data_IF_459204700877
#
_entry.id   IF_459204700877
#
_cell.length_a   1.000
_cell.length_b   1.000
_cell.length_c   1.000
_cell.angle_alpha   90.00
_cell.angle_beta   90.00
_cell.angle_gamma   90.00
#
_symmetry.space_group_name_H-M   'P 1'
#
loop_
_entity.id
_entity.type
_entity.pdbx_description
1 polymer ?
#
# COMPACT_ATOMS: atom_id res chain seq x y z
N UNK A 1 -14.37 23.40 -21.26
CA UNK A 1 -13.11 21.90 -20.63
C UNK A 1 -13.45 21.85 -19.54
N UNK A 2 -15.00 20.91 -18.83
CA UNK A 2 -15.66 20.21 -17.60
C UNK A 2 -14.27 19.69 -17.13
N UNK A 3 -13.88 20.23 -15.84
CA UNK A 3 -12.61 20.08 -14.53
C UNK A 3 -13.26 18.45 -14.54
N UNK A 4 -12.75 17.06 -14.99
CA UNK A 4 -13.32 16.03 -14.50
C UNK A 4 -12.73 16.51 -12.93
N UNK A 5 -14.21 15.97 -11.85
CA UNK A 5 -13.53 15.72 -10.45
C UNK A 5 -12.71 14.54 -10.67
N UNK A 6 -12.17 15.19 -9.71
CA UNK A 6 -10.67 13.70 -9.10
C UNK A 6 -11.83 12.22 -8.82
N UNK A 7 -11.84 11.24 -9.81
CA UNK A 7 -12.05 9.92 -9.15
C UNK A 7 -11.64 9.59 -8.21
N UNK A 8 -11.99 9.37 -6.61
CA UNK A 8 -11.51 8.84 -5.90
C UNK A 8 -10.81 7.65 -5.81
N UNK A 9 -9.51 8.07 -5.48
CA UNK A 9 -8.85 7.17 -4.93
C UNK A 9 -8.63 5.80 -3.72
N UNK A 10 -9.10 4.62 -3.70
CA UNK A 10 -8.89 4.73 -2.63
C UNK A 10 -7.59 3.87 -2.13
N UNK A 11 -7.30 3.45 -0.82
CA UNK A 11 -6.20 2.73 -0.24
C UNK A 11 -5.97 1.46 0.39
N UNK A 12 -5.45 0.70 -0.38
CA UNK A 12 -5.30 -0.49 0.13
C UNK A 12 -3.60 -1.10 0.86
N UNK A 13 -3.78 -1.20 2.62
CA UNK A 13 -2.87 -1.76 3.04
C UNK A 13 -2.80 -2.87 3.52
N UNK A 14 -1.93 -3.85 2.87
CA UNK A 14 -1.84 -5.19 3.13
C UNK A 14 -0.64 -5.40 4.36
N UNK A 15 -1.81 -5.00 5.50
CA UNK A 15 -1.04 -5.71 6.80
C UNK A 15 -0.70 -7.36 7.24
N UNK A 16 -1.61 -8.07 6.81
CA UNK A 16 -1.67 -9.68 7.22
C UNK A 16 -0.79 -10.40 6.09
N UNK A 17 0.84 -10.78 6.83
CA UNK A 17 1.22 -11.43 6.24
C UNK A 17 2.22 -12.81 7.80
N UNK A 18 2.54 -13.53 6.88
CA UNK A 18 3.28 -14.45 7.99
C UNK A 18 4.36 -14.15 8.19
N UNK A 19 4.48 -13.71 8.93
CA UNK A 19 6.25 -12.65 9.45
C UNK A 19 7.09 -14.05 10.34
N UNK A 20 6.73 -15.21 9.54
CA UNK A 20 7.76 -16.52 10.31
C UNK A 20 9.16 -16.03 10.22
N UNK A 21 9.86 -15.11 9.80
CA UNK A 21 10.99 -15.13 10.13
C UNK A 21 11.71 -14.09 11.52
N UNK A 22 10.71 -13.20 11.30
CA UNK A 22 11.16 -12.29 12.37
C UNK A 22 10.59 -12.36 14.04
N UNK A 23 9.66 -13.26 14.11
CA UNK A 23 9.09 -13.24 15.98
C UNK A 23 7.95 -12.55 16.04
N UNK A 24 7.60 -11.09 15.32
CA UNK A 24 7.05 -10.26 15.13
C UNK A 24 6.74 -9.81 14.09
N UNK A 25 5.36 -9.34 14.43
CA UNK A 25 4.60 -8.69 13.39
C UNK A 25 5.05 -7.65 12.73
N UNK A 26 5.26 -7.65 11.70
CA UNK A 26 5.43 -6.34 10.75
C UNK A 26 4.96 -4.99 10.85
N UNK A 27 3.80 -5.28 11.09
CA UNK A 27 2.75 -3.90 11.12
C UNK A 27 3.13 -3.40 12.62
N UNK A 28 3.60 -3.87 13.40
CA UNK A 28 3.41 -3.14 14.57
C UNK A 28 5.58 -2.78 15.25
N UNK A 29 6.14 -3.11 14.19
CA UNK A 29 7.39 -2.66 14.47
C UNK A 29 7.29 -1.12 14.37
N UNK A 30 7.95 -0.67 15.50
CA UNK A 30 8.25 0.81 15.42
C UNK A 30 9.26 1.21 14.59
N UNK A 31 8.76 2.23 13.47
CA UNK A 31 10.44 2.93 12.92
C UNK A 31 10.02 4.37 13.38
N UNK A 32 11.65 4.65 13.13
CA UNK A 32 11.64 6.25 13.86
C UNK A 32 10.67 7.18 12.13
N UNK A 33 9.64 8.06 12.59
CA UNK A 33 9.28 8.94 12.14
C UNK A 33 9.94 9.66 11.49
N UNK A 34 9.35 9.69 10.10
CA UNK A 34 10.42 10.38 9.34
C UNK A 34 8.96 12.36 9.32
N UNK A 35 10.22 13.07 9.81
CA UNK A 35 9.78 14.40 9.70
C UNK A 35 8.78 15.09 8.59
N UNK A 36 7.45 15.18 8.49
CA UNK A 36 6.95 15.85 7.35
C UNK A 36 7.27 16.95 7.28
N UNK A 37 7.84 17.10 6.13
CA UNK A 37 8.43 18.28 5.46
C UNK A 37 7.34 19.75 5.96
N UNK A 38 8.04 20.48 6.94
CA UNK A 38 7.24 21.67 7.58
C UNK A 38 6.35 22.33 6.71
N UNK A 39 5.15 21.75 6.75
CA UNK A 39 4.47 23.18 5.79
C UNK A 39 4.54 24.62 6.72
N UNK A 40 4.63 25.34 5.73
CA UNK A 40 4.62 26.61 6.58
C UNK A 40 3.86 27.44 7.43
N UNK A 41 4.21 27.91 8.35
CA UNK A 41 3.04 28.48 9.11
C UNK A 41 2.89 27.62 10.35
N UNK A 42 3.33 26.08 10.65
CA UNK A 42 3.60 25.07 11.75
C UNK A 42 4.77 25.63 12.87
N UNK A 43 4.02 26.24 14.04
CA UNK A 43 5.10 26.04 14.89
C UNK A 43 5.50 25.26 15.21
N UNK A 44 7.37 25.25 15.52
CA UNK A 44 7.92 23.54 16.22
C UNK A 44 7.62 23.67 17.55
N UNK A 45 6.48 23.76 18.63
CA UNK A 45 7.11 23.50 19.65
C UNK A 45 5.83 22.00 19.69
N UNK A 46 5.05 21.45 18.75
CA UNK A 46 4.70 20.52 18.91
C UNK A 46 5.57 18.90 18.43
N UNK A 47 6.80 19.33 18.07
CA UNK A 47 7.18 18.25 17.52
C UNK A 47 7.87 17.39 18.32
N UNK A 48 8.46 17.83 19.84
CA UNK A 48 9.68 17.07 21.02
C UNK A 48 8.89 16.04 21.51
N UNK A 49 7.76 15.35 21.21
CA UNK A 49 7.70 13.65 21.41
C UNK A 49 8.20 13.27 20.60
N UNK A 50 9.57 12.85 20.23
CA UNK A 50 9.55 11.80 19.18
C UNK A 50 9.39 10.54 19.40
N UNK A 51 7.85 10.51 19.29
CA UNK A 51 7.45 8.66 19.81
C UNK A 51 7.55 8.37 18.09
N UNK A 52 8.55 6.95 18.22
CA UNK A 52 8.30 6.29 17.47
C UNK A 52 6.78 5.62 16.81
N UNK A 53 6.70 5.72 15.55
CA UNK A 53 5.18 5.38 15.25
C UNK A 53 5.49 3.64 14.67
N UNK A 54 4.44 3.21 14.48
CA UNK A 54 4.53 1.99 13.80
C UNK A 54 4.44 1.99 12.15
N UNK A 55 5.06 0.65 12.07
CA UNK A 55 5.29 1.05 10.03
C UNK A 55 3.83 0.68 9.65
N UNK A 56 2.64 -0.04 10.11
CA UNK A 56 1.22 0.58 9.63
C UNK A 56 0.90 1.75 9.67
N UNK A 57 0.91 2.74 10.51
CA UNK A 57 0.42 4.10 11.50
C UNK A 57 1.17 4.78 9.95
N UNK A 58 2.65 4.34 9.71
CA UNK A 58 3.50 5.19 8.71
C UNK A 58 2.66 5.20 7.73
N UNK A 59 2.79 3.84 7.21
CA UNK A 59 1.96 3.37 5.62
C UNK A 59 0.94 4.19 5.13
N UNK A 60 -0.04 3.88 6.84
CA UNK A 60 -1.39 4.39 6.55
C UNK A 60 -1.00 6.23 6.35
N UNK A 61 -0.67 6.68 7.36
CA UNK A 61 -1.03 8.23 7.21
C UNK A 61 -0.01 8.43 6.11
N UNK A 62 1.07 7.99 4.65
CA UNK A 62 1.37 8.18 3.91
C UNK A 62 0.04 8.50 2.99
N UNK A 63 -0.34 6.99 2.92
CA UNK A 63 -1.17 6.78 1.64
C UNK A 63 -2.29 7.75 1.80
N UNK A 64 -3.23 7.93 3.08
CA UNK A 64 -4.24 8.93 3.48
C UNK A 64 -4.16 10.30 3.01
N UNK A 65 -2.74 10.39 2.68
CA UNK A 65 -2.10 11.81 1.59
C UNK A 65 -3.45 12.05 0.66
N UNK A 66 -3.44 10.78 -0.15
CA UNK A 66 -3.64 10.71 -1.75
C UNK A 66 -5.01 9.91 -1.68
N UNK A 67 -5.05 8.82 -1.19
CA UNK A 67 -6.04 7.99 -1.25
C UNK A 67 -7.06 8.28 0.15
N UNK A 68 -8.69 8.24 -0.52
CA UNK A 68 -9.96 7.96 0.58
C UNK A 68 -11.19 7.42 -0.30
N UNK A 69 -11.79 6.37 0.63
CA UNK A 69 -11.01 5.60 2.01
C UNK A 69 -10.09 5.02 1.92
N UNK A 70 -9.49 4.61 2.73
CA UNK A 70 -7.95 3.51 3.10
C UNK A 70 -8.92 2.32 3.70
N UNK A 71 -8.06 1.56 3.55
CA UNK A 71 -8.59 0.13 3.89
C UNK A 71 -7.20 -0.60 4.30
N UNK A 72 -6.95 -1.06 5.44
CA UNK A 72 -6.08 -1.99 6.35
C UNK A 72 -6.73 -3.46 5.95
N UNK A 73 -6.08 -4.37 4.97
CA UNK A 73 -6.08 -5.84 5.40
C UNK A 73 -5.54 -6.56 6.56
N UNK A 74 -5.83 -7.00 7.35
CA UNK A 74 -5.66 -7.71 8.58
C UNK A 74 -5.92 -9.31 8.58
N UNK A 75 -4.96 -9.83 9.03
CA UNK A 75 -4.92 -11.28 9.31
C UNK A 75 -6.15 -11.26 10.91
N UNK A 76 -6.66 -12.04 11.25
CA UNK A 76 -7.73 -12.99 12.29
C UNK A 76 -7.20 -12.45 13.37
N UNK A 77 -7.86 -11.68 14.64
CA UNK A 77 -7.08 -11.57 15.74
C UNK A 77 -5.63 -10.74 15.91
N UNK A 78 -5.17 -10.29 14.30
CA UNK A 78 -3.58 -9.29 14.37
C UNK A 78 -4.08 -7.93 15.04
N UNK A 79 -3.42 -7.85 16.28
CA UNK A 79 -3.14 -6.40 17.03
C UNK A 79 -2.50 -5.56 16.56
N UNK A 80 -3.89 -4.31 15.98
CA UNK A 80 -2.99 -2.89 15.33
C UNK A 80 -3.90 -2.12 16.66
N UNK A 81 -2.99 -0.60 16.09
CA UNK A 81 -2.59 0.30 16.76
C UNK A 81 -4.37 1.02 15.95
N UNK A 82 -5.02 1.97 17.02
CA UNK A 82 -5.99 2.90 16.06
C UNK A 82 -5.79 3.54 14.99
N UNK A 83 -6.00 3.29 13.88
CA UNK A 83 -5.64 3.98 12.42
C UNK A 83 -6.58 4.40 12.20
N UNK A 84 -6.61 5.88 10.99
CA UNK A 84 -7.50 6.17 10.47
C UNK A 84 -7.76 5.77 9.22
N UNK A 85 -8.21 4.65 9.23
CA UNK A 85 -8.54 3.78 8.36
C UNK A 85 -9.58 2.59 8.38
N UNK A 86 -10.19 2.14 7.84
CA UNK A 86 -11.26 0.84 7.60
C UNK A 86 -10.19 -0.25 7.92
N UNK A 87 -10.38 -1.29 9.05
CA UNK A 87 -9.57 -2.40 9.32
C UNK A 87 -10.58 -3.12 8.76
N UNK A 88 -10.11 -4.64 7.71
CA UNK A 88 -10.86 -5.32 7.33
C UNK A 88 -10.37 -6.50 7.95
N UNK A 89 -10.32 -7.36 7.94
CA UNK A 89 -10.25 -9.02 8.43
C UNK A 89 -9.93 -9.78 8.04
N UNK A 90 -9.51 -10.68 7.50
CA UNK A 90 -9.73 -11.92 7.27
C UNK A 90 -9.85 -13.04 8.07
N UNK A 91 -10.69 -13.85 7.64
CA UNK A 91 -11.40 -14.93 8.15
C UNK A 91 -10.21 -16.35 8.31
N UNK A 92 -9.52 -16.51 7.18
CA UNK A 92 -8.24 -17.34 7.48
C UNK A 92 -6.94 -16.64 7.37
N UNK A 93 -5.83 -17.05 8.25
CA UNK A 93 -4.34 -16.65 8.41
C UNK A 93 -3.69 -17.71 7.07
N UNK A 94 -3.10 -16.55 6.21
CA UNK A 94 -1.74 -17.36 5.29
C UNK A 94 -2.34 -17.22 4.01
N UNK A 95 -3.38 -16.35 3.81
CA UNK A 95 -4.77 -16.29 2.69
C UNK A 95 -3.79 -15.94 1.50
N UNK A 96 -2.51 -14.89 1.57
CA UNK A 96 -2.01 -14.62 0.57
C UNK A 96 -1.94 -13.12 0.41
N UNK A 97 -1.39 -12.01 -0.47
CA UNK A 97 -1.71 -11.28 -0.99
C UNK A 97 -2.68 -11.15 -1.78
N UNK A 98 -2.96 -12.11 -3.37
CA UNK A 98 -4.04 -11.58 -4.32
C UNK A 98 -5.45 -12.35 -3.51
N UNK A 99 -5.57 -13.08 -2.44
CA UNK A 99 -6.90 -13.06 -2.30
C UNK A 99 -7.04 -11.52 -0.66
N UNK A 100 -6.38 -11.48 -0.23
CA UNK A 100 -6.47 -9.79 0.35
C UNK A 100 -6.50 -8.89 -0.31
N UNK A 101 -5.83 -8.91 -1.38
CA UNK A 101 -6.14 -7.49 -2.42
C UNK A 101 -7.47 -7.65 -3.01
N UNK A 102 -7.69 -8.72 -4.25
CA UNK A 102 -9.61 -8.81 -3.88
C UNK A 102 -10.10 -8.26 -3.15
N UNK A 103 -10.14 -8.91 -1.69
CA UNK A 103 -10.91 -8.35 -0.80
C UNK A 103 -10.72 -7.20 -0.34
N UNK A 104 -10.00 -6.56 -0.45
CA UNK A 104 -9.63 -4.70 -0.51
C UNK A 104 -10.29 -4.03 -1.74
N UNK A 105 -9.72 -4.45 -2.59
CA UNK A 105 -10.42 -3.91 -4.35
C UNK A 105 -11.95 -3.89 -3.49
N UNK A 106 -13.00 -4.87 -3.86
CA UNK A 106 -14.53 -5.17 -3.48
C UNK A 106 -14.99 -3.88 -2.03
N UNK A 107 -14.21 -3.83 -1.19
CA UNK A 107 -14.25 -2.87 0.04
C UNK A 107 -14.03 -1.51 -0.82
N UNK A 108 -12.94 -1.15 -1.54
CA UNK A 108 -13.23 0.07 -2.27
C UNK A 108 -14.05 0.04 -3.12
N UNK A 109 -14.19 -0.88 -4.03
CA UNK A 109 -15.80 -0.62 -5.12
C UNK A 109 -17.07 -0.54 -4.36
N UNK A 110 -16.96 -1.22 -3.16
CA UNK A 110 -18.62 -1.08 -2.23
C UNK A 110 -18.67 0.50 -1.66
N UNK A 111 -17.23 1.21 -2.09
CA UNK A 111 -17.31 2.42 -1.07
C UNK A 111 -17.51 3.12 -2.49
N UNK A 112 -17.43 3.24 -3.49
CA UNK A 112 -17.77 3.71 -4.78
C UNK A 112 -16.44 4.13 -5.95
N UNK A 113 -15.26 3.79 -5.28
CA UNK A 113 -13.89 3.80 -6.03
C UNK A 113 -14.05 3.47 -6.93
N UNK A 114 -13.48 3.35 -8.51
CA UNK A 114 -13.04 2.84 -9.37
C UNK A 114 -11.70 2.11 -9.50
N UNK A 115 -10.62 2.79 -8.88
CA UNK A 115 -9.39 2.05 -8.35
C UNK A 115 -9.02 2.34 -7.05
N UNK A 116 -7.60 1.54 -6.89
CA UNK A 116 -7.57 1.34 -5.69
C UNK A 116 -6.18 1.19 -5.60
N UNK A 117 -5.10 2.27 -4.64
CA UNK A 117 -3.93 2.18 -4.50
C UNK A 117 -3.67 1.07 -3.56
N UNK A 118 -2.55 -0.10 -4.23
CA UNK A 118 -2.23 -1.37 -3.36
C UNK A 118 -1.12 -1.26 -3.03
N UNK A 119 -0.79 -1.19 -1.71
CA UNK A 119 0.48 -1.23 -0.95
C UNK A 119 0.56 -2.75 0.07
N UNK A 120 2.29 -2.79 0.77
CA UNK A 120 2.18 -3.90 1.81
C UNK A 120 2.60 -2.46 2.42
N UNK A 121 2.44 -3.28 3.88
CA UNK A 121 2.51 -2.73 5.11
C UNK A 121 3.98 -2.07 4.89
N UNK A 122 4.49 -3.50 4.57
CA UNK A 122 6.17 -3.42 4.60
C UNK A 122 7.42 -2.27 3.72
N UNK A 123 6.48 -1.03 3.99
CA UNK A 123 7.18 -0.36 2.58
C UNK A 123 7.17 0.92 3.52
N UNK A 124 7.89 1.37 4.51
CA UNK A 124 7.96 2.02 4.97
C UNK A 124 8.73 3.68 4.47
N UNK A 125 9.42 3.70 3.57
CA UNK A 125 9.45 4.62 2.51
C UNK A 125 9.07 5.37 1.41
N UNK A 126 7.71 4.07 1.41
CA UNK A 126 6.44 5.03 0.68
C UNK A 126 6.37 6.59 0.68
N UNK A 127 6.28 7.28 -0.50
CA UNK A 127 5.68 8.40 -0.38
C UNK A 127 4.67 9.03 -1.21
N UNK A 128 3.61 9.99 -0.77
CA UNK A 128 2.55 10.69 -1.52
C UNK A 128 2.63 10.67 -2.89
N UNK A 129 4.27 11.54 -3.22
CA UNK A 129 4.35 11.27 -4.89
C UNK A 129 4.07 10.57 -5.99
N UNK A 130 4.90 9.33 -5.00
CA UNK A 130 4.47 8.04 -5.94
C UNK A 130 3.38 8.00 -5.80
N UNK A 131 2.24 8.06 -4.79
CA UNK A 131 1.33 7.45 -5.21
C UNK A 131 0.32 8.31 -6.44
N UNK A 132 0.63 10.00 -6.06
CA UNK A 132 0.41 11.00 -6.71
C UNK A 132 0.57 10.65 -8.30
N UNK A 133 1.80 10.40 -8.40
CA UNK A 133 2.47 9.94 -10.09
C UNK A 133 1.83 8.86 -10.66
N UNK A 134 1.46 7.59 -9.90
CA UNK A 134 0.49 6.50 -10.09
C UNK A 134 -0.61 6.63 -10.98
N UNK A 135 -1.23 6.90 -9.66
CA UNK A 135 -2.76 7.52 -9.82
C UNK A 135 -2.72 8.90 -11.15
N UNK A 136 -2.46 9.78 -11.47
CA UNK A 136 -2.30 10.35 -12.41
C UNK A 136 -2.36 9.77 -13.57
N UNK A 137 -0.92 8.84 -13.88
CA UNK A 137 -0.54 7.88 -15.12
C UNK A 137 -1.96 6.99 -15.35
N UNK A 138 -2.47 6.28 -13.98
CA UNK A 138 -3.45 5.62 -14.11
C UNK A 138 -4.71 6.42 -14.64
N UNK A 139 -5.12 7.11 -14.35
CA UNK A 139 -5.98 8.61 -14.53
C UNK A 139 -6.04 8.67 -16.44
N UNK A 140 -5.19 8.35 -17.17
CA UNK A 140 -4.23 8.54 -18.77
C UNK A 140 -4.74 7.74 -19.37
N UNK A 141 -4.28 6.32 -18.47
CA UNK A 141 -4.40 4.98 -19.56
C UNK A 141 -5.54 4.35 -19.37
N UNK A 142 -6.33 3.87 -20.37
CA UNK A 142 -7.51 2.62 -19.87
C UNK A 142 -6.91 1.36 -19.55
N UNK A 143 -5.90 1.35 -19.20
CA UNK A 143 -5.47 -0.31 -18.03
C UNK A 143 -6.00 -0.50 -16.81
N UNK A 144 -6.21 -1.79 -16.80
CA UNK A 144 -6.42 -2.54 -15.58
C UNK A 144 -5.53 -2.21 -14.47
N UNK A 145 -4.24 -2.69 -14.72
CA UNK A 145 -3.06 -2.14 -13.68
C UNK A 145 -2.25 -0.99 -14.18
N UNK A 146 -1.80 -0.13 -13.23
CA UNK A 146 -1.05 0.64 -13.31
C UNK A 146 0.45 0.44 -12.11
N UNK A 147 2.01 0.05 -12.40
CA UNK A 147 2.59 -0.43 -11.66
C UNK A 147 3.95 0.10 -11.95
N UNK A 148 4.75 0.21 -10.73
CA UNK A 148 6.54 0.63 -11.28
C UNK A 148 6.90 -0.72 -11.57
N UNK A 149 8.28 -0.16 -12.70
CA UNK A 149 8.68 -1.06 -12.67
C UNK A 149 10.63 -0.96 -13.21
N UNK A 150 11.31 -1.82 -12.39
CA UNK A 150 12.75 -0.65 -11.79
C UNK A 150 13.75 -2.08 -12.38
N UNK A 151 13.37 -2.73 -13.13
CA UNK A 151 14.09 -4.26 -13.38
C UNK A 151 13.25 -5.29 -12.57
N UNK A 152 11.84 -5.03 -12.05
CA UNK A 152 11.08 -5.86 -11.24
C UNK A 152 9.57 -5.57 -11.40
N UNK A 153 8.49 -5.96 -11.38
CA UNK A 153 7.39 -5.52 -10.76
C UNK A 153 7.30 -5.41 -9.77
N UNK A 154 6.43 -4.08 -8.98
CA UNK A 154 6.66 -3.47 -8.22
C UNK A 154 4.69 -4.09 -7.88
N UNK A 155 4.37 -5.13 -7.53
CA UNK A 155 2.82 -5.27 -7.76
C UNK A 155 1.94 -5.03 -6.51
N UNK A 156 3.22 -4.68 -5.16
CA UNK A 156 2.17 -3.89 -4.01
C UNK A 156 2.89 -2.59 -3.63
N UNK A 157 2.97 -1.70 -4.96
CA UNK A 157 3.16 -0.71 -4.82
C UNK A 157 2.22 0.02 -6.11
N UNK A 158 1.05 -0.15 -6.51
CA UNK A 158 0.50 -0.22 -7.75
C UNK A 158 -0.99 0.43 -7.92
N UNK A 159 -1.56 0.81 -9.00
CA UNK A 159 -2.54 1.13 -8.60
C UNK A 159 -3.86 0.42 -10.02
N UNK A 160 -4.76 -0.72 -9.30
CA UNK A 160 -5.62 -0.98 -10.03
C UNK A 160 -7.34 -0.47 -10.12
N UNK A 161 -7.86 -1.21 -10.62
CA UNK A 161 -9.25 -1.43 -10.83
C UNK A 161 -9.99 -1.85 -9.85
N UNK A 162 -11.14 -1.21 -9.77
CA UNK A 162 -11.65 -2.43 -8.38
C UNK A 162 -12.14 -3.43 -8.78
N UNK A 163 -12.84 -3.62 -9.93
CA UNK A 163 -14.04 -4.36 -10.95
C UNK A 163 -13.00 -6.05 -11.05
N UNK A 164 -11.66 -5.80 -11.01
CA UNK A 164 -10.95 -6.89 -10.84
C UNK A 164 -10.88 -8.11 -9.75
N UNK A 165 -12.14 -7.60 -8.67
CA UNK A 165 -12.18 -8.33 -7.65
C UNK A 165 -12.64 -10.17 -7.82
N UNK A 166 -13.61 -9.53 -8.76
CA UNK A 166 -13.90 -10.71 -9.91
C UNK A 166 -13.12 -11.87 -10.01
N UNK A 167 -12.15 -11.05 -10.83
CA UNK A 167 -11.01 -11.90 -11.43
C UNK A 167 -9.90 -12.43 -10.00
N UNK A 168 -9.88 -11.96 -9.60
CA UNK A 168 -9.00 -12.48 -8.65
C UNK A 168 -9.82 -13.65 -7.93
N UNK A 169 -10.75 -13.86 -7.69
CA UNK A 169 -12.06 -14.71 -7.41
C UNK A 169 -11.62 -15.97 -7.97
N UNK A 170 -12.03 -15.39 -9.06
CA UNK A 170 -12.05 -16.60 -9.96
C UNK A 170 -10.13 -17.03 -9.80
N UNK A 171 -9.21 -16.55 -10.20
CA UNK A 171 -7.78 -17.31 -9.80
C UNK A 171 -7.63 -17.96 -8.32
N UNK A 172 -8.17 -17.14 -7.43
CA UNK A 172 -8.23 -17.86 -6.06
C UNK A 172 -8.93 -19.48 -5.90
N UNK A 173 -10.02 -19.19 -6.94
CA UNK A 173 -10.79 -20.63 -6.72
C UNK A 173 -9.81 -22.10 -7.51
N UNK A 174 -9.22 -21.55 -8.45
CA UNK A 174 -8.08 -22.21 -9.46
C UNK A 174 -6.62 -22.47 -8.69
N UNK A 175 -6.46 -22.20 -7.41
CA UNK A 175 -5.74 -22.18 -6.47
C UNK A 175 -4.40 -21.27 -6.49
N UNK A 176 -4.70 -20.18 -7.23
CA UNK A 176 -3.10 -18.96 -7.09
C UNK A 176 -3.88 -18.41 -6.22
N UNK A 177 -2.49 -17.46 -5.48
CA UNK A 177 -1.72 -17.17 -4.64
C UNK A 177 -1.32 -15.82 -4.97
N UNK A 178 -0.76 -15.62 -6.11
CA UNK A 178 0.29 -14.48 -6.75
C UNK A 178 -0.39 -13.46 -6.85
N UNK A 179 0.06 -12.51 -6.94
CA UNK A 179 -0.07 -11.01 -7.77
C UNK A 179 0.15 -11.00 -9.03
N UNK A 180 1.50 -11.76 -9.32
CA UNK A 180 1.68 -11.99 -10.49
C UNK A 180 0.66 -12.80 -11.38
N UNK A 181 0.20 -13.74 -10.79
CA UNK A 181 -1.11 -14.18 -11.21
C UNK A 181 -1.84 -13.05 -12.12
N UNK A 182 -2.42 -12.35 -11.45
CA UNK A 182 -3.21 -11.22 -11.71
C UNK A 182 -2.48 -10.61 -12.68
N UNK A 183 -1.29 -10.36 -12.69
CA UNK A 183 -1.00 -8.88 -13.39
C UNK A 183 -1.04 -9.68 -15.06
N UNK A 184 -0.67 -11.06 -14.61
CA UNK A 184 -0.44 -11.86 -16.32
C UNK A 184 -1.79 -11.84 -16.61
N UNK A 185 -3.15 -11.44 -16.67
CA UNK A 185 -4.24 -12.10 -16.90
C UNK A 185 -5.16 -11.05 -17.42
N UNK A 186 -4.47 -9.56 -17.25
CA UNK A 186 -4.93 -8.55 -17.14
C UNK A 186 -4.06 -7.48 -17.91
N UNK A 187 -4.54 -6.04 -18.47
CA UNK A 187 -4.01 -5.35 -18.81
C UNK A 187 -3.34 -4.35 -18.37
N UNK A 188 -1.87 -4.49 -18.09
CA UNK A 188 -0.97 -3.84 -16.80
C UNK A 188 -0.03 -3.09 -17.59
N UNK A 189 0.07 -2.14 -17.60
CA UNK A 189 0.80 -0.71 -17.84
C UNK A 189 1.98 -0.59 -17.08
N UNK A 190 3.30 -1.00 -17.12
CA UNK A 190 4.45 -0.69 -16.25
C UNK A 190 5.22 0.28 -16.53
N UNK A 191 5.21 1.04 -15.49
CA UNK A 191 6.09 2.46 -16.15
C UNK A 191 7.50 2.33 -14.94
N UNK A 192 8.01 2.62 -16.24
CA UNK A 192 9.71 2.26 -16.20
C UNK A 192 10.29 3.67 -15.41
N UNK A 193 11.29 2.91 -14.45
CA UNK A 193 12.04 4.14 -13.13
C UNK A 193 12.86 3.84 -12.87
N UNK A 194 13.78 4.72 -12.59
CA UNK A 194 15.31 4.50 -12.06
C UNK A 194 15.18 3.67 -10.80
N UNK A 195 15.81 2.88 -9.91
CA UNK A 195 15.32 2.16 -8.60
C UNK A 195 15.35 2.99 -7.40
N UNK A 196 14.30 3.39 -6.75
CA UNK A 196 14.12 4.21 -5.38
C UNK A 196 13.62 3.40 -4.12
N UNK A 197 14.31 4.29 -3.48
CA UNK A 197 13.99 3.98 -1.67
C UNK A 197 12.46 3.98 -1.56
N UNK A 198 11.60 4.75 -2.23
CA UNK A 198 10.18 4.49 -1.79
C UNK A 198 9.68 2.94 -2.64
N UNK A 199 10.10 2.52 -3.30
CA UNK A 199 9.53 0.50 -3.42
C UNK A 199 10.35 -0.22 -2.57
N UNK A 200 11.58 0.10 -1.85
CA UNK A 200 12.17 -0.69 -1.35
C UNK A 200 11.51 -1.12 -0.02
N UNK A 201 11.38 -2.76 0.18
CA UNK A 201 10.89 -3.57 1.56
C UNK A 201 11.44 -3.69 2.43
N UNK A 202 10.69 -3.49 3.54
CA UNK A 202 12.06 -3.60 4.84
C UNK A 202 11.49 -5.17 5.22
N UNK A 203 12.26 -6.30 5.25
CA UNK A 203 12.15 -7.50 5.98
C UNK A 203 12.31 -7.73 7.27
N UNK A 204 13.51 -6.91 7.71
CA UNK A 204 14.66 -7.18 9.08
C UNK A 204 14.64 -5.75 9.78
N UNK A 205 14.49 -5.88 10.87
CA UNK A 205 15.21 -5.02 12.03
C UNK A 205 16.89 -3.90 11.63
N UNK A 206 17.50 -5.27 10.87
CA UNK A 206 18.69 -4.57 9.83
C UNK A 206 18.65 -4.01 8.65
N UNK A 207 17.55 -4.68 7.61
CA UNK A 207 16.85 -4.04 6.75
C UNK A 207 16.76 -1.97 6.95
N UNK A 208 15.83 -2.47 8.00
CA UNK A 208 15.20 -1.03 8.72
C UNK A 208 16.29 0.10 8.68
N UNK A 209 17.73 -0.22 9.65
CA UNK A 209 19.07 0.31 9.63
C UNK A 209 20.00 0.93 9.00
N UNK A 210 19.83 -0.05 7.72
CA UNK A 210 20.90 0.09 6.79
C UNK A 210 19.96 1.13 5.50
N UNK A 211 18.91 0.85 5.61
CA UNK A 211 18.28 1.47 4.50
C UNK A 211 17.67 3.39 5.63
N UNK A 212 17.95 3.62 6.87
CA UNK A 212 17.89 4.40 7.64
C UNK A 212 19.65 5.34 7.73
N UNK A 213 20.51 4.45 7.50
CA UNK A 213 22.34 4.95 7.39
C UNK A 213 22.48 5.54 5.81
N UNK A 214 22.04 4.89 5.39
CA UNK A 214 22.33 5.23 3.65
C UNK A 214 21.25 6.99 3.30
N UNK A 215 21.30 7.27 4.05
CA UNK A 215 20.45 8.92 3.78
C UNK A 215 21.38 9.96 4.22
N UNK A 216 22.15 10.13 4.71
CA UNK A 216 23.39 11.19 5.62
C UNK A 216 24.05 11.27 4.20
#
# INVERSE_FOLDING_TARGET
MAEREPVPLAGIVLAGGASRRMGRDKATLRVPQRSAVPRAGQSPAADRAGGATTMVEQVVGIVSQRCQPVFVMAAPGQPLPMLPARVVRDELRGVGPLLATGRGLRAAAEAGAARAFVCAVDMPFLTADLIADLAGLAAQVDADVVLPWDGRDHYLAAVYRTDLAGRVDALVASGERSMRALVNTVDAQRIVMAECRSLANVNSAADLRSLTSAGR
#
